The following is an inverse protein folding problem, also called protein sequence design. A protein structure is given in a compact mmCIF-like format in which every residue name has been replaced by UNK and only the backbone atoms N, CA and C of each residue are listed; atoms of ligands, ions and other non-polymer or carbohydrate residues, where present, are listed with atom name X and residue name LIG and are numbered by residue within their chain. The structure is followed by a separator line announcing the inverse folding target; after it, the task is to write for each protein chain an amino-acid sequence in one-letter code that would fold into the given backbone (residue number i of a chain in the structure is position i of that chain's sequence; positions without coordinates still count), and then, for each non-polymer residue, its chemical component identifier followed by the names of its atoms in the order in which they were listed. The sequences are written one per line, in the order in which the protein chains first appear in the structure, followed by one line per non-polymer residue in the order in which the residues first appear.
data_IF_157584897106
#
_entry.id   IF_157584897106
#
_cell.length_a   1.000
_cell.length_b   1.000
_cell.length_c   1.000
_cell.angle_alpha   90.00
_cell.angle_beta   90.00
_cell.angle_gamma   90.00
#
_symmetry.space_group_name_H-M   'P 1'
#
loop_
_entity.id
_entity.type
_entity.pdbx_description
1 polymer ?
#
# COMPACT_ATOMS: atom_id res chain seq x y z
N UNK A 1 -2.99 -3.29 -19.24
CA UNK A 1 -3.73 -3.64 -18.67
C UNK A 1 -2.59 -4.60 -17.78
N UNK A 2 -2.77 -4.30 -16.74
CA UNK A 2 -2.20 -5.13 -15.76
C UNK A 2 -2.75 -6.91 -15.62
N UNK A 3 -1.49 -7.63 -15.71
CA UNK A 3 -1.76 -8.95 -15.93
C UNK A 3 -1.66 -9.72 -14.27
N UNK A 4 -2.29 -10.57 -13.82
CA UNK A 4 -2.11 -11.14 -12.83
C UNK A 4 -0.77 -12.14 -12.85
N UNK A 5 -0.03 -11.76 -11.89
CA UNK A 5 1.27 -12.90 -11.14
C UNK A 5 0.80 -13.43 -10.14
N UNK A 6 2.21 -15.14 -9.54
CA UNK A 6 1.92 -15.39 -8.57
C UNK A 6 2.44 -14.45 -7.63
N UNK A 7 2.12 -14.30 -6.33
CA UNK A 7 1.59 -13.41 -5.40
C UNK A 7 1.10 -12.16 -4.92
N UNK A 8 0.56 -12.17 -6.25
CA UNK A 8 -0.73 -11.16 -6.48
C UNK A 8 -1.40 -11.10 -5.07
N UNK A 9 -2.36 -10.08 -4.69
CA UNK A 9 -3.30 -9.87 -3.62
C UNK A 9 -4.42 -9.61 -4.82
N UNK A 10 -5.65 -9.94 -4.88
CA UNK A 10 -6.52 -10.18 -6.19
C UNK A 10 -8.05 -10.63 -4.95
N UNK A 11 -9.02 -9.82 -5.38
CA UNK A 11 -10.39 -9.85 -5.20
C UNK A 11 -10.93 -10.38 -5.90
N UNK A 12 -11.64 -11.52 -5.54
CA UNK A 12 -12.79 -12.24 -6.06
C UNK A 12 -14.20 -11.93 -5.74
N UNK A 13 -14.70 -11.54 -7.20
CA UNK A 13 -15.72 -10.48 -6.63
C UNK A 13 -17.20 -11.47 -6.88
N UNK A 14 -18.41 -11.93 -6.53
CA UNK A 14 -19.21 -12.88 -6.34
C UNK A 14 -20.21 -11.72 -7.32
N UNK A 15 -21.65 -12.36 -7.68
CA UNK A 15 -22.24 -11.83 -8.06
C UNK A 15 -23.55 -11.08 -7.44
N UNK A 16 -23.09 -10.71 -5.98
CA UNK A 16 -23.81 -10.38 -4.72
C UNK A 16 -22.35 -9.10 -4.28
N UNK A 17 -21.87 -9.13 -5.06
CA UNK A 17 -20.45 -8.12 -5.15
C UNK A 17 -19.80 -7.98 -3.69
N UNK A 18 -19.69 -9.39 -3.13
CA UNK A 18 -18.88 -9.47 -1.72
C UNK A 18 -17.66 -9.78 -2.42
N UNK A 19 -16.19 -9.06 -2.23
CA UNK A 19 -14.79 -9.10 -2.48
C UNK A 19 -14.30 -10.24 -1.57
N UNK A 20 -13.67 -11.65 -2.13
CA UNK A 20 -12.73 -12.64 -1.63
C UNK A 20 -11.60 -11.99 -1.98
N UNK A 21 -10.93 -11.70 -0.61
CA UNK A 21 -9.41 -11.61 -1.11
C UNK A 21 -8.52 -12.63 -0.83
N UNK A 22 -7.72 -12.99 -2.03
CA UNK A 22 -6.83 -13.83 -2.16
C UNK A 22 -5.79 -13.44 -2.79
N UNK A 23 -4.55 -14.08 -2.26
CA UNK A 23 -3.25 -14.15 -2.71
C UNK A 23 -2.48 -15.62 -3.46
N UNK A 24 -2.44 -14.65 -4.69
CA UNK A 24 -1.93 -16.15 -5.61
C UNK A 24 -0.86 -16.96 -5.74
N UNK A 25 -0.98 -18.40 -5.88
CA UNK A 25 -0.03 -18.93 -5.69
C UNK A 25 -0.19 -20.11 -6.63
N UNK A 26 0.91 -20.15 -7.67
CA UNK A 26 1.24 -21.55 -8.48
C UNK A 26 1.04 -23.23 -7.44
N UNK A 27 -0.56 -23.80 -8.17
CA UNK A 27 -0.62 -24.72 -7.75
C UNK A 27 -1.85 -25.08 -6.48
N UNK A 28 -2.17 -23.60 -6.02
CA UNK A 28 -3.19 -23.85 -5.00
C UNK A 28 -4.58 -23.28 -5.42
N UNK A 29 -5.87 -23.52 -4.47
CA UNK A 29 -6.71 -23.57 -4.65
C UNK A 29 -7.50 -22.80 -3.84
N UNK A 30 -8.59 -21.95 -4.18
CA UNK A 30 -9.32 -20.92 -3.73
C UNK A 30 -10.11 -22.10 -3.22
N UNK A 31 -10.86 -21.99 -2.50
CA UNK A 31 -12.39 -22.69 -2.02
C UNK A 31 -13.54 -22.08 -0.74
N UNK A 32 -14.21 -21.82 -1.41
CA UNK A 32 -15.63 -21.02 -0.86
C UNK A 32 -16.74 -21.51 -1.42
N UNK A 33 -17.88 -21.96 -0.64
CA UNK A 33 -18.61 -22.62 0.21
C UNK A 33 -18.93 -24.15 -0.79
N UNK A 34 -17.77 -25.08 -0.61
CA UNK A 34 -18.03 -26.50 -1.22
C UNK A 34 -17.51 -25.97 -2.27
N UNK A 35 -17.04 -24.88 -3.48
CA UNK A 35 -17.04 -24.67 -4.78
C UNK A 35 -15.17 -24.40 -4.62
N UNK A 36 -14.77 -24.57 -6.07
CA UNK A 36 -13.09 -24.54 -6.25
C UNK A 36 -12.92 -23.97 -7.09
N UNK A 37 -12.11 -23.07 -7.30
CA UNK A 37 -11.24 -22.52 -8.35
C UNK A 37 -9.53 -22.48 -8.21
N UNK A 38 -8.83 -23.17 -8.81
CA UNK A 38 -7.04 -23.07 -8.72
C UNK A 38 -6.77 -21.78 -8.81
N UNK A 39 -5.87 -21.32 -8.52
CA UNK A 39 -5.35 -20.23 -8.98
C UNK A 39 -4.75 -20.14 -10.26
N UNK A 40 -4.20 -21.08 -10.74
CA UNK A 40 -3.49 -21.22 -12.00
C UNK A 40 -4.91 -20.64 -13.32
N UNK A 41 -5.99 -20.65 -12.94
CA UNK A 41 -7.04 -20.40 -13.53
C UNK A 41 -6.91 -18.98 -13.67
N UNK A 42 -6.59 -18.03 -13.18
CA UNK A 42 -6.04 -16.34 -13.24
C UNK A 42 -4.84 -16.34 -13.25
N UNK A 43 -3.89 -16.98 -12.48
CA UNK A 43 -2.38 -16.56 -12.76
C UNK A 43 -2.45 -16.06 -14.51
N UNK A 44 -1.82 -14.97 -14.69
CA UNK A 44 -1.93 -15.07 -16.56
C UNK A 44 -2.86 -14.02 -17.08
N UNK A 45 -3.64 -14.13 -16.29
CA UNK A 45 -4.83 -13.77 -16.91
C UNK A 45 -5.16 -11.88 -16.55
N UNK A 46 -6.02 -11.17 -17.40
CA UNK A 46 -5.82 -10.00 -17.29
C UNK A 46 -6.91 -9.48 -15.98
N UNK A 47 -6.77 -8.45 -15.50
CA UNK A 47 -7.32 -7.28 -14.07
C UNK A 47 -8.59 -7.73 -15.15
N UNK A 48 -9.50 -8.18 -13.97
CA UNK A 48 -11.32 -7.46 -14.85
C UNK A 48 -11.43 -9.09 -15.56
N UNK A 49 -10.89 -10.30 -15.47
CA UNK A 49 -11.46 -11.39 -15.86
C UNK A 49 -12.33 -12.19 -15.29
N UNK A 50 -13.39 -12.75 -15.83
CA UNK A 50 -14.41 -13.38 -15.03
C UNK A 50 -13.79 -15.03 -15.05
N UNK A 51 -13.97 -15.68 -13.80
CA UNK A 51 -13.45 -16.95 -13.69
C UNK A 51 -14.43 -17.56 -13.22
N UNK A 52 -14.39 -19.39 -13.53
CA UNK A 52 -15.70 -20.17 -13.16
C UNK A 52 -15.33 -21.17 -12.39
N UNK A 53 -16.21 -21.37 -11.46
CA UNK A 53 -16.13 -22.21 -10.08
C UNK A 53 -16.17 -23.74 -10.69
N UNK A 54 -16.08 -24.50 -9.70
CA UNK A 54 -16.28 -26.06 -10.22
C UNK A 54 -17.93 -26.19 -10.91
N UNK A 55 -18.77 -25.56 -10.00
CA UNK A 55 -20.65 -25.81 -9.60
C UNK A 55 -20.67 -24.68 -10.82
N UNK A 56 -19.97 -24.21 -11.47
CA UNK A 56 -20.37 -23.43 -12.63
C UNK A 56 -20.38 -21.85 -12.55
N UNK A 57 -20.47 -21.29 -10.66
CA UNK A 57 -21.01 -19.84 -10.72
C UNK A 57 -19.49 -18.91 -11.45
N UNK A 58 -19.88 -17.75 -11.32
CA UNK A 58 -18.78 -16.95 -12.20
C UNK A 58 -18.44 -15.73 -11.02
N UNK A 59 -17.09 -15.61 -10.99
CA UNK A 59 -16.77 -14.68 -9.90
C UNK A 59 -15.96 -13.72 -10.81
N UNK A 60 -15.82 -12.11 -10.97
CA UNK A 60 -14.44 -11.75 -11.24
C UNK A 60 -13.62 -11.34 -10.47
N UNK A 61 -11.90 -11.81 -10.73
CA UNK A 61 -10.94 -11.37 -10.63
C UNK A 61 -10.18 -10.00 -11.22
N UNK A 62 -10.25 -9.29 -9.90
CA UNK A 62 -9.73 -7.82 -10.15
C UNK A 62 -8.73 -7.83 -9.11
N UNK A 63 -7.33 -6.53 -9.24
CA UNK A 63 -6.53 -6.43 -8.19
C UNK A 63 -7.99 -4.79 -7.18
N UNK A 64 -7.29 -5.15 -5.57
CA UNK A 64 -8.23 -4.24 -4.95
C UNK A 64 -7.27 -2.44 -5.19
N UNK A 65 -8.68 -1.79 -4.54
CA UNK A 65 -8.08 -0.90 -5.14
C UNK A 65 -7.56 -0.28 -3.53
N UNK A 66 -6.50 0.96 -3.21
CA UNK A 66 -5.88 1.25 -2.50
C UNK A 66 -7.26 1.50 -0.95
N UNK A 67 -7.71 1.97 -1.18
CA UNK A 67 -8.84 1.89 0.06
C UNK A 67 -9.06 0.03 0.18
N UNK A 68 -9.34 -0.37 -0.74
CA UNK A 68 -9.79 -2.01 -0.01
C UNK A 68 -8.43 -3.03 0.62
N UNK A 69 -7.25 -1.99 0.12
CA UNK A 69 -6.33 -3.03 0.20
C UNK A 69 -5.79 -2.67 2.07
N UNK A 70 -6.23 -0.97 2.10
CA UNK A 70 -5.25 -0.63 3.51
C UNK A 70 -6.54 -1.05 4.37
N UNK A 71 -7.53 -1.42 3.96
CA UNK A 71 -8.97 -1.86 5.38
C UNK A 71 -8.42 -3.43 5.47
N UNK A 72 -7.88 -3.93 4.78
CA UNK A 72 -7.48 -5.69 4.62
C UNK A 72 -5.63 -5.87 5.13
N UNK A 73 -5.16 -4.93 4.53
CA UNK A 73 -3.81 -5.54 4.91
C UNK A 73 -3.27 -5.63 6.09
N UNK A 74 -2.49 -6.13 6.60
CA UNK A 74 -1.44 -6.74 7.99
C UNK A 74 -1.09 -5.09 8.62
N UNK A 75 -1.51 -5.21 9.78
CA UNK A 75 -1.43 -3.95 10.54
C UNK A 75 -0.92 -4.31 12.07
N UNK A 76 0.10 -3.65 12.13
CA UNK A 76 0.66 -3.73 13.46
C UNK A 76 0.28 -2.54 14.73
N UNK A 77 -0.09 -1.31 14.14
CA UNK A 77 -0.79 -0.25 14.45
C UNK A 77 -2.24 0.33 13.97
N UNK A 78 -2.88 0.83 14.45
CA UNK A 78 -4.20 1.59 13.63
C UNK A 78 -3.38 2.26 12.72
N UNK A 79 -4.52 2.04 11.86
CA UNK A 79 -4.46 2.37 9.94
C UNK A 79 -5.34 3.72 9.88
N UNK A 80 -4.80 4.59 9.68
CA UNK A 80 -5.67 5.81 8.88
C UNK A 80 -6.46 5.16 7.91
N UNK A 81 -7.86 5.28 7.96
CA UNK A 81 -9.03 5.27 7.34
C UNK A 81 -8.85 5.65 5.98
N UNK A 82 -9.23 4.91 4.64
CA UNK A 82 -9.71 5.80 3.46
C UNK A 82 -10.04 7.26 3.15
N UNK A 83 -10.88 7.22 3.92
CA UNK A 83 -11.43 8.64 3.99
C UNK A 83 -10.22 9.93 4.38
N UNK A 84 -9.93 9.60 5.18
CA UNK A 84 -8.63 10.25 5.67
C UNK A 84 -7.21 10.46 4.58
N UNK A 85 -6.97 8.73 4.36
CA UNK A 85 -5.79 9.15 3.34
C UNK A 85 -6.44 10.06 2.01
N UNK A 86 -7.39 10.05 1.94
CA UNK A 86 -8.01 10.84 0.41
C UNK A 86 -7.72 12.28 0.77
N UNK A 87 -8.32 12.56 2.15
CA UNK A 87 -7.69 13.64 2.44
C UNK A 87 -6.53 14.78 2.44
N UNK A 88 -5.47 13.66 2.96
CA UNK A 88 -4.35 14.34 3.44
C UNK A 88 -3.52 14.41 2.38
N UNK A 89 -3.41 13.61 1.29
CA UNK A 89 -2.45 14.35 0.21
C UNK A 89 -2.61 15.70 -0.38
N UNK A 90 -4.62 15.86 -0.37
CA UNK A 90 -4.92 17.26 -0.47
C UNK A 90 -4.87 18.47 0.23
N UNK A 91 -5.15 18.53 1.33
CA UNK A 91 -4.77 19.13 2.57
C UNK A 91 -3.11 19.55 2.32
N UNK A 92 -2.48 18.19 2.48
CA UNK A 92 -0.90 18.90 2.30
C UNK A 92 -0.62 19.25 0.89
N UNK A 93 -1.28 19.34 0.04
CA UNK A 93 -0.89 20.00 -1.15
C UNK A 93 -0.09 19.01 -1.93
N UNK A 94 -0.06 17.37 -1.91
CA UNK A 94 0.91 16.92 -2.31
C UNK A 94 1.05 16.54 -3.89
N UNK A 95 1.60 16.85 -4.65
CA UNK A 95 1.42 17.36 -6.34
C UNK A 95 2.55 16.21 -6.51
N UNK A 96 2.21 15.78 -8.46
CA UNK A 96 3.12 15.03 -9.12
C UNK A 96 5.09 15.71 -8.92
N UNK A 97 5.97 14.82 -8.52
CA UNK A 97 7.27 15.59 -8.11
C UNK A 97 7.37 16.07 -7.44
N UNK A 98 6.50 16.20 -6.39
CA UNK A 98 6.72 16.53 -4.78
C UNK A 98 8.11 15.71 -3.94
N UNK A 99 8.64 16.07 -2.89
CA UNK A 99 9.10 15.70 -2.11
C UNK A 99 9.11 15.58 -0.84
N UNK A 100 8.08 14.33 -0.33
CA UNK A 100 8.08 14.47 0.65
C UNK A 100 8.45 13.74 2.39
N UNK A 101 8.44 14.90 3.15
CA UNK A 101 9.09 14.09 4.71
C UNK A 101 7.77 13.31 5.13
N UNK A 102 7.90 11.97 5.37
CA UNK A 102 7.48 11.75 6.30
C UNK A 102 7.64 10.89 7.85
N UNK A 103 6.46 11.45 9.33
CA UNK A 103 7.01 10.33 10.68
C UNK A 103 6.09 10.02 10.78
N UNK A 104 6.17 8.59 11.55
CA UNK A 104 5.20 7.42 12.01
C UNK A 104 4.50 6.90 10.82
N UNK A 105 5.55 5.63 10.07
CA UNK A 105 4.99 5.04 8.95
C UNK A 105 3.66 3.93 9.49
N UNK A 106 4.03 3.20 10.41
CA UNK A 106 2.94 2.27 10.96
C UNK A 106 2.76 1.04 9.92
N UNK A 107 2.13 1.10 9.86
CA UNK A 107 1.45 0.13 8.53
C UNK A 107 1.47 0.62 7.05
N UNK A 108 1.95 1.69 6.54
CA UNK A 108 2.75 2.26 5.07
C UNK A 108 1.18 2.47 5.02
N UNK A 109 0.29 2.50 5.36
CA UNK A 109 -1.11 3.47 4.48
C UNK A 109 -1.11 4.62 4.06
N UNK A 110 -0.41 5.68 4.95
CA UNK A 110 -0.16 7.05 4.56
C UNK A 110 0.78 6.89 3.45
N UNK A 111 1.74 6.27 3.74
CA UNK A 111 3.00 6.52 2.65
C UNK A 111 2.37 5.73 1.37
N UNK A 112 1.91 4.64 1.50
CA UNK A 112 1.46 4.37 -0.07
C UNK A 112 0.59 5.62 -0.77
N UNK A 113 -0.21 6.21 -0.17
CA UNK A 113 -1.11 7.86 -0.40
C UNK A 113 -0.50 8.96 -0.95
N UNK A 114 0.70 9.07 0.16
CA UNK A 114 1.86 10.42 -0.05
C UNK A 114 2.37 9.61 -1.33
N UNK A 115 2.95 8.41 -1.69
CA UNK A 115 3.82 7.84 -3.43
C UNK A 115 2.88 7.95 -4.33
N UNK A 116 1.58 7.51 -4.46
CA UNK A 116 0.24 7.60 -5.41
C UNK A 116 0.07 8.87 -5.98
N UNK A 117 0.41 9.79 -4.63
CA UNK A 117 0.37 11.54 -4.84
C UNK A 117 1.50 12.18 -5.75
N UNK A 118 2.88 11.71 -4.93
CA UNK A 118 4.03 12.15 -5.87
C UNK A 118 4.66 11.88 -6.74
N UNK A 119 3.81 10.56 -7.43
CA UNK A 119 3.91 10.23 -8.39
C UNK A 119 5.43 9.17 -8.84
N UNK A 120 5.84 8.89 -9.57
CA UNK A 120 7.23 8.71 -10.06
C UNK A 120 8.32 9.80 -10.28
N UNK A 121 8.00 10.69 -9.99
CA UNK A 121 8.63 11.62 -10.58
C UNK A 121 9.35 12.38 -8.82
N UNK A 122 8.26 12.50 -8.17
CA UNK A 122 8.14 12.84 -6.57
C UNK A 122 9.37 11.54 -5.51
N UNK A 123 9.26 11.72 -4.60
CA UNK A 123 10.05 10.97 -3.31
C UNK A 123 8.82 10.87 -2.42
N UNK A 124 9.28 9.79 -1.36
CA UNK A 124 8.82 10.17 -0.03
C UNK A 124 9.80 9.26 0.69
N UNK A 125 10.62 10.03 1.45
CA UNK A 125 11.01 9.89 2.62
C UNK A 125 10.35 9.52 4.22
N UNK A 126 10.53 8.71 4.64
CA UNK A 126 9.74 8.15 5.92
C UNK A 126 10.48 7.83 7.13
N UNK A 127 10.29 8.34 8.20
CA UNK A 127 10.49 7.81 9.22
C UNK A 127 9.71 6.51 10.60
N UNK A 128 10.72 5.92 10.89
CA UNK A 128 10.17 4.85 11.66
C UNK A 128 10.68 5.02 12.93
N UNK A 129 10.44 4.79 14.05
CA UNK A 129 10.92 4.00 15.40
C UNK A 129 11.10 2.67 15.32
N UNK A 130 10.10 2.18 15.24
CA UNK A 130 9.97 0.75 15.15
C UNK A 130 10.11 -0.59 14.10
N UNK A 131 10.89 -0.79 14.15
CA UNK A 131 11.29 -2.23 13.16
C UNK A 131 10.65 -2.88 13.00
N UNK A 132 9.70 -3.65 13.93
CA UNK A 132 8.92 -4.12 13.42
C UNK A 132 7.91 -3.34 12.44
N UNK A 133 7.05 -2.64 12.55
CA UNK A 133 6.26 -1.35 11.80
C UNK A 133 6.57 -1.33 10.76
N UNK A 134 8.13 -0.68 11.12
CA UNK A 134 9.08 -0.40 9.59
C UNK A 134 8.91 -1.88 8.56
N UNK A 135 9.55 -2.91 9.09
CA UNK A 135 9.40 -4.40 8.24
C UNK A 135 7.66 -4.86 8.22
N UNK A 136 6.46 -4.23 8.86
CA UNK A 136 5.57 -4.84 8.08
C UNK A 136 4.76 -3.82 7.19
N UNK A 137 5.11 -2.02 6.86
CA UNK A 137 5.20 -1.41 6.02
C UNK A 137 6.02 -1.48 4.47
N UNK A 138 7.38 -2.02 4.68
CA UNK A 138 7.50 -2.35 3.71
C UNK A 138 7.16 -3.39 2.61
N UNK A 139 6.81 -4.21 3.42
CA UNK A 139 5.92 -5.81 3.07
C UNK A 139 4.75 -5.11 2.38
N UNK A 140 3.80 -4.79 2.92
CA UNK A 140 2.71 -4.05 2.79
C UNK A 140 2.64 -2.86 1.42
N UNK A 141 3.59 -2.67 1.20
CA UNK A 141 3.95 -1.01 -0.16
C UNK A 141 4.53 -2.57 -1.25
N UNK A 142 4.84 -2.77 -0.95
CA UNK A 142 5.82 -4.22 -2.23
C UNK A 142 4.51 -4.66 -2.44
N UNK A 143 4.11 -5.41 -1.76
CA UNK A 143 2.87 -6.28 -2.03
C UNK A 143 1.50 -5.29 -3.05
N UNK A 144 1.60 -4.22 -2.53
CA UNK A 144 0.51 -3.68 -3.42
C UNK A 144 0.97 -2.97 -4.49
N UNK A 145 2.22 -2.04 -4.20
CA UNK A 145 2.37 -1.46 -5.22
C UNK A 145 4.08 -1.72 -6.08
N UNK A 146 4.17 -2.76 -6.00
CA UNK A 146 5.45 -3.45 -6.32
C UNK A 146 6.65 -2.53 -5.84
N UNK A 147 8.70 -2.99 -6.65
CA UNK A 147 9.21 -1.87 -6.22
C UNK A 147 8.83 -0.36 -6.35
N UNK A 148 9.62 0.12 -5.14
CA UNK A 148 9.16 1.77 -5.32
C UNK A 148 10.01 2.48 -4.98
N UNK A 149 11.25 2.36 -6.43
CA UNK A 149 12.68 3.16 -6.29
C UNK A 149 12.56 4.72 -5.11
N UNK A 150 11.45 5.50 -5.19
CA UNK A 150 11.55 6.83 -4.66
C UNK A 150 11.15 6.61 -3.57
N UNK A 151 10.83 5.57 -2.87
CA UNK A 151 10.25 5.46 -1.31
C UNK A 151 11.89 5.27 -0.69
N UNK A 152 11.90 5.82 0.87
CA UNK A 152 13.04 5.95 1.54
C UNK A 152 12.71 6.06 2.84
N UNK A 153 13.01 4.47 3.30
CA UNK A 153 12.26 4.48 5.20
C UNK A 153 13.75 4.10 5.58
N UNK A 154 13.46 4.82 6.98
CA UNK A 154 14.67 4.74 7.61
C UNK A 154 14.33 4.67 9.30
N UNK A 155 14.90 3.75 10.08
CA UNK A 155 14.42 3.53 11.21
C UNK A 155 15.17 4.82 12.10
N UNK A 156 14.56 5.36 12.36
CA UNK A 156 14.70 6.98 13.02
C UNK A 156 14.00 7.85 13.73
N UNK A 157 14.21 8.31 15.46
CA UNK A 157 13.44 9.35 15.34
C UNK A 157 13.19 10.47 14.67
N UNK A 158 12.17 10.81 14.57
CA UNK A 158 11.95 12.27 14.01
C UNK A 158 12.01 13.57 15.22
N UNK A 159 11.96 13.14 16.31
CA UNK A 159 12.08 14.49 17.40
C UNK A 159 13.97 14.69 17.52
N UNK A 160 14.63 13.59 17.08
CA UNK A 160 16.18 14.00 16.94
C UNK A 160 16.65 14.78 15.65
N UNK A 161 15.64 15.11 14.52
CA UNK A 161 16.10 16.23 13.46
C UNK A 161 16.17 15.08 12.19
N UNK A 162 15.77 15.91 11.09
CA UNK A 162 15.70 15.14 9.87
C UNK A 162 16.76 15.50 9.26
N UNK A 163 17.83 13.85 9.06
CA UNK A 163 18.60 14.12 8.48
C UNK A 163 18.66 12.85 7.54
N UNK A 164 18.84 13.43 6.19
CA UNK A 164 18.68 12.82 5.12
C UNK A 164 20.31 11.88 4.69
N UNK A 165 20.48 10.82 4.22
CA UNK A 165 21.76 10.41 4.01
C UNK A 165 21.66 10.98 2.44
N UNK A 166 23.24 10.49 2.13
CA UNK A 166 23.58 11.09 1.13
C UNK A 166 23.20 11.48 -0.13
N UNK A 167 22.65 12.52 -0.56
CA UNK A 167 21.93 12.83 -1.86
C UNK A 167 20.98 13.64 -1.90
N UNK A 168 20.13 13.91 -0.05
CA UNK A 168 18.93 14.42 -0.09
C UNK A 168 19.52 14.89 1.16
N UNK A 169 19.34 16.78 0.95
CA UNK A 169 19.15 17.46 2.33
C UNK A 169 17.90 17.81 2.73
N UNK A 170 18.01 17.76 4.07
CA UNK A 170 16.56 18.48 5.29
C UNK A 170 15.80 19.43 4.57
N UNK A 171 16.60 20.05 4.16
CA UNK A 171 16.09 21.72 3.59
C UNK A 171 15.23 21.44 1.74
N UNK A 172 15.21 19.92 1.48
CA UNK A 172 15.43 20.06 0.19
C UNK A 172 13.36 19.29 0.24
N UNK A 173 12.95 19.56 1.23
CA UNK A 173 11.35 18.59 1.09
C UNK A 173 10.35 19.41 0.41
N UNK A 174 9.35 19.36 -0.17
CA UNK A 174 8.92 20.47 -0.82
C UNK A 174 7.33 20.48 0.23
N UNK A 175 7.44 19.24 1.22
CA UNK A 175 6.40 18.86 1.74
C UNK A 175 6.33 18.11 2.83
N UNK A 176 5.68 17.96 4.24
CA UNK A 176 6.05 17.35 5.90
C UNK A 176 4.85 17.13 6.15
N UNK A 177 4.74 15.63 6.40
CA UNK A 177 3.49 14.46 6.87
C UNK A 177 3.93 13.95 8.51
N UNK A 178 3.07 14.60 9.35
CA UNK A 178 3.27 13.97 10.37
C UNK A 178 2.04 13.44 11.41
N UNK A 179 2.16 11.78 11.50
CA UNK A 179 1.55 11.12 11.88
C UNK A 179 2.25 10.57 13.55
N UNK A 180 2.37 11.76 14.50
CA UNK A 180 3.10 11.47 15.49
C UNK A 180 2.28 11.91 16.72
N UNK A 181 2.27 11.63 18.07
CA UNK A 181 2.03 12.25 18.67
C UNK A 181 1.94 13.84 19.33
N UNK A 182 3.18 13.96 18.81
CA UNK A 182 3.74 15.34 19.52
C UNK A 182 3.93 16.15 18.45
N UNK A 183 4.13 16.38 17.01
CA UNK A 183 4.11 16.26 15.83
C UNK A 183 5.04 18.15 15.74
N UNK A 184 4.41 18.73 16.58
CA UNK A 184 4.71 20.56 16.74
C UNK A 184 6.55 20.20 17.57
N UNK A 185 6.71 18.78 18.14
CA UNK A 185 8.57 18.73 18.40
C UNK A 185 9.72 18.36 17.04
N UNK A 186 8.81 18.36 16.43
CA UNK A 186 9.81 18.12 14.82
C UNK A 186 9.34 19.40 13.96
N UNK A 187 8.93 20.72 14.44
CA UNK A 187 9.07 21.59 13.74
C UNK A 187 9.74 22.89 14.48
N UNK A 188 10.59 23.55 14.43
CA UNK A 188 11.41 24.51 15.31
C UNK A 188 10.63 25.69 15.42
#
# INVERSE_FOLDING_TARGET
MKIFQCGDRVHLIDKKERPYAVTLKAGEIFQHSGDRIPHDDIIGKPDGTVVKFSNGKLMVAVYPTLAEYTLKMPRGAQVIYPKDLAVIPMWADIYPGARVFEAGVGSGALTMALLRAAGDRGCVVSYEVREDFAATATKNIERFMGKVPNHFLQIRDAYDGIEVGEGISSWMFDRVVLDLPEPWRVVP
#
